data_IF_055129448489
#
_entry.id   IF_055129448489
#
_cell.length_a   1.000
_cell.length_b   1.000
_cell.length_c   1.000
_cell.angle_alpha   90.00
_cell.angle_beta   90.00
_cell.angle_gamma   90.00
#
_symmetry.space_group_name_H-M   'P 1'
#
loop_
_entity.id
_entity.type
_entity.pdbx_description
1 polymer ?
#
# COMPACT_ATOMS: atom_id res chain seq x y z
N UNK A 1 10.14 -6.84 -28.74
CA UNK A 1 10.66 -5.74 -27.92
C UNK A 1 11.06 -4.73 -29.39
N UNK A 2 10.29 -3.81 -29.17
CA UNK A 2 10.76 -1.80 -29.82
C UNK A 2 12.21 -2.23 -30.30
N UNK A 3 13.33 -1.56 -31.19
CA UNK A 3 14.55 -1.18 -31.25
C UNK A 3 14.22 0.08 -30.68
N UNK A 4 14.94 1.16 -29.48
CA UNK A 4 15.01 2.43 -29.65
C UNK A 4 16.46 2.57 -29.33
N UNK A 5 17.20 3.55 -30.05
CA UNK A 5 18.05 4.00 -30.21
C UNK A 5 18.27 5.25 -28.90
N UNK A 6 19.05 4.93 -27.62
CA UNK A 6 19.01 6.07 -26.93
C UNK A 6 20.71 6.04 -26.42
N UNK A 7 21.05 7.09 -25.80
CA UNK A 7 22.20 7.01 -24.90
C UNK A 7 22.11 6.54 -23.46
N UNK A 8 22.88 5.96 -22.56
CA UNK A 8 23.13 5.61 -21.63
C UNK A 8 24.32 5.73 -20.86
N UNK A 9 24.38 6.31 -19.94
CA UNK A 9 25.45 6.13 -18.21
C UNK A 9 25.95 5.00 -18.71
N UNK A 10 27.27 4.77 -18.91
CA UNK A 10 28.11 3.58 -19.16
C UNK A 10 28.58 3.44 -17.55
N UNK A 11 28.66 4.37 -16.61
CA UNK A 11 29.05 4.05 -15.37
C UNK A 11 27.66 3.57 -14.60
N UNK A 12 26.54 4.06 -14.47
CA UNK A 12 25.50 3.82 -14.21
C UNK A 12 25.12 2.35 -14.30
N UNK A 13 25.43 2.22 -15.96
CA UNK A 13 24.92 0.94 -16.53
C UNK A 13 25.71 0.01 -15.80
N UNK A 14 26.86 -0.28 -15.46
CA UNK A 14 28.16 -1.60 -14.87
C UNK A 14 27.35 -1.37 -13.08
N UNK A 15 27.10 -0.39 -12.56
CA UNK A 15 26.57 -0.62 -11.10
C UNK A 15 25.63 -1.32 -11.73
N UNK A 16 24.82 -1.05 -12.31
CA UNK A 16 23.43 -1.71 -12.59
C UNK A 16 23.38 -3.48 -12.86
N UNK A 17 24.84 -3.35 -13.79
CA UNK A 17 24.76 -4.96 -14.22
C UNK A 17 25.71 -5.47 -13.05
N UNK A 18 26.39 -5.18 -11.94
CA UNK A 18 26.97 -5.56 -10.50
C UNK A 18 25.61 -6.06 -9.89
N UNK A 19 24.91 -4.95 -9.70
CA UNK A 19 23.95 -5.14 -8.93
C UNK A 19 22.73 -6.70 -9.34
N UNK A 20 22.31 -6.26 -10.42
CA UNK A 20 21.85 -7.09 -11.66
C UNK A 20 22.49 -8.68 -11.11
N UNK A 21 23.71 -8.51 -11.66
CA UNK A 21 24.37 -10.08 -12.02
C UNK A 21 24.12 -9.97 -13.36
N UNK A 22 24.03 -9.03 -14.36
CA UNK A 22 23.78 -9.11 -15.84
C UNK A 22 25.05 -8.93 -16.70
N UNK A 23 24.98 -9.91 -17.50
CA UNK A 23 25.87 -9.95 -18.85
C UNK A 23 26.07 -8.80 -19.97
N UNK A 24 24.57 -8.39 -19.98
CA UNK A 24 24.25 -7.79 -21.49
C UNK A 24 23.84 -6.21 -21.13
N UNK A 25 23.93 -5.20 -21.82
CA UNK A 25 23.34 -4.18 -21.43
C UNK A 25 21.78 -4.22 -21.91
N UNK A 26 21.18 -4.98 -22.55
CA UNK A 26 19.95 -5.46 -22.96
C UNK A 26 18.99 -5.81 -21.59
N UNK A 27 19.78 -6.89 -21.53
CA UNK A 27 19.44 -7.66 -19.91
C UNK A 27 19.39 -6.50 -18.55
N UNK A 28 20.14 -6.01 -18.44
CA UNK A 28 20.34 -5.78 -17.38
C UNK A 28 19.07 -4.19 -17.08
N UNK A 29 18.88 -3.15 -18.46
CA UNK A 29 17.87 -2.41 -18.77
C UNK A 29 16.64 -2.79 -19.01
N UNK A 30 16.38 -4.43 -19.61
CA UNK A 30 14.96 -4.65 -19.25
C UNK A 30 14.71 -5.37 -17.79
N UNK A 31 15.89 -5.79 -17.24
CA UNK A 31 15.70 -6.23 -15.92
C UNK A 31 15.20 -4.74 -14.84
N UNK A 32 15.98 -3.96 -14.67
CA UNK A 32 15.58 -2.60 -14.33
C UNK A 32 14.22 -2.06 -14.57
N UNK A 33 13.64 -1.89 -15.85
CA UNK A 33 12.59 -1.78 -16.37
C UNK A 33 11.78 -2.50 -15.36
N UNK A 34 11.63 -3.52 -15.36
CA UNK A 34 10.54 -4.71 -14.76
C UNK A 34 10.59 -4.20 -13.35
N UNK A 35 11.82 -4.26 -12.25
CA UNK A 35 12.19 -3.66 -11.48
C UNK A 35 11.36 -2.36 -11.15
N UNK A 36 11.36 -1.36 -11.62
CA UNK A 36 10.77 -0.16 -11.40
C UNK A 36 9.58 -0.13 -11.73
N UNK A 37 8.75 -0.88 -12.82
CA UNK A 37 7.54 -0.84 -12.73
C UNK A 37 7.07 -1.95 -11.77
N UNK A 38 6.98 -2.62 -11.19
CA UNK A 38 7.12 -3.74 -9.91
C UNK A 38 6.67 -3.12 -8.56
N UNK A 39 7.58 -1.76 -9.05
CA UNK A 39 7.51 -0.99 -7.71
C UNK A 39 6.79 0.05 -7.50
N UNK A 40 6.29 0.40 -8.49
CA UNK A 40 5.16 1.49 -9.01
C UNK A 40 4.08 0.46 -8.58
N UNK A 41 3.78 -0.19 -9.53
CA UNK A 41 2.50 -1.43 -9.19
C UNK A 41 2.07 -1.53 -7.26
N UNK A 42 3.23 -2.15 -6.77
CA UNK A 42 3.30 -2.07 -5.23
C UNK A 42 2.87 -0.60 -4.64
N UNK A 43 3.31 0.18 -5.68
CA UNK A 43 3.13 1.77 -4.81
C UNK A 43 1.64 2.28 -4.71
N UNK A 44 1.03 2.04 -6.32
CA UNK A 44 -0.59 2.01 -6.64
C UNK A 44 -1.17 1.10 -5.88
N UNK A 45 -0.94 0.14 -5.65
CA UNK A 45 -1.86 -0.97 -5.00
C UNK A 45 -2.04 -0.84 -3.54
N UNK A 46 -0.72 -0.46 -2.53
CA UNK A 46 -0.70 0.66 -1.27
C UNK A 46 -1.97 1.70 -1.11
N UNK A 47 -1.67 2.57 -2.33
CA UNK A 47 -2.60 4.18 -2.23
C UNK A 47 -4.28 3.60 -2.45
N UNK A 48 -4.23 2.47 -3.61
CA UNK A 48 -5.66 1.88 -3.84
C UNK A 48 -6.38 1.38 -2.30
N UNK A 49 -5.92 0.34 -1.69
CA UNK A 49 -5.92 -0.10 -0.57
C UNK A 49 -5.92 1.09 0.22
N UNK A 50 -4.93 1.97 1.06
CA UNK A 50 -5.17 2.95 2.08
C UNK A 50 -6.47 3.73 1.49
N UNK A 51 -7.24 4.22 0.05
CA UNK A 51 -8.07 5.15 -0.11
C UNK A 51 -9.78 4.14 0.20
N UNK A 52 -9.61 2.56 -0.24
CA UNK A 52 -10.66 2.03 0.04
C UNK A 52 -11.05 1.59 1.42
N UNK A 53 -9.64 1.73 2.53
CA UNK A 53 -9.73 1.51 3.98
C UNK A 53 -10.42 3.08 4.37
N UNK A 54 -10.28 4.22 3.46
CA UNK A 54 -10.25 5.08 4.03
C UNK A 54 -12.41 5.27 4.10
N UNK A 55 -12.40 4.94 2.87
CA UNK A 55 -13.76 5.00 2.40
C UNK A 55 -14.79 3.33 3.18
N UNK A 56 -14.08 2.74 3.34
CA UNK A 56 -14.57 1.21 3.82
C UNK A 56 -15.10 1.78 5.32
N UNK A 57 -13.69 1.85 6.11
CA UNK A 57 -14.05 2.21 7.91
C UNK A 57 -14.48 3.39 7.84
N UNK A 58 -15.69 2.90 8.87
CA UNK A 58 -15.72 4.41 9.30
C UNK A 58 -15.28 4.52 10.88
N UNK A 59 -14.26 5.25 10.88
CA UNK A 59 -13.35 5.00 12.13
C UNK A 59 -13.85 5.47 12.89
N UNK A 60 -15.29 6.57 12.74
CA UNK A 60 -15.85 7.67 14.13
C UNK A 60 -16.80 6.45 14.43
N UNK A 61 -17.10 5.78 13.67
CA UNK A 61 -18.13 4.70 14.37
C UNK A 61 -17.61 3.52 15.27
N UNK A 62 -16.00 3.46 15.21
CA UNK A 62 -15.78 2.13 15.73
C UNK A 62 -14.73 2.76 16.90
N UNK A 63 -14.98 4.08 16.95
CA UNK A 63 -14.15 4.73 18.44
C UNK A 63 -15.40 5.38 19.27
N UNK A 64 -16.37 5.01 18.84
CA UNK A 64 -17.82 5.80 19.54
C UNK A 64 -17.79 4.54 20.84
N UNK A 65 -17.33 4.57 21.77
CA UNK A 65 -17.94 3.74 23.09
C UNK A 65 -18.84 3.86 22.72
N UNK A 66 -20.47 4.96 22.77
CA UNK A 66 -21.12 4.92 23.25
C UNK A 66 -21.79 3.80 22.52
N UNK A 67 -21.50 3.48 21.30
CA UNK A 67 -22.36 2.82 20.34
C UNK A 67 -22.09 0.96 20.63
N UNK A 68 -20.47 1.04 21.24
CA UNK A 68 -20.26 -0.25 21.98
C UNK A 68 -20.82 -0.96 23.15
N UNK A 69 -20.93 -0.38 24.50
CA UNK A 69 -21.28 -0.72 25.15
C UNK A 69 -22.40 0.25 25.59
N UNK A 70 -23.91 -0.63 25.22
CA UNK A 70 -24.93 0.08 26.07
C UNK A 70 -24.50 -0.23 27.30
N UNK A 71 -24.57 1.15 28.28
CA UNK A 71 -24.30 0.83 29.70
C UNK A 71 -25.14 0.25 30.23
N UNK A 72 -24.77 -1.18 30.86
CA UNK A 72 -25.74 -1.44 31.80
C UNK A 72 -24.96 -1.41 33.23
N UNK A 73 -26.20 -0.40 33.59
CA UNK A 73 -26.04 0.13 34.78
C UNK A 73 -27.42 1.00 35.16
N UNK A 74 -28.26 -0.44 36.20
CA UNK A 74 -28.95 0.20 37.06
C UNK A 74 -30.15 1.13 36.34
N UNK A 75 -31.58 0.13 36.08
CA UNK A 75 -32.94 0.79 36.40
C UNK A 75 -33.85 -0.59 36.99
N UNK A 76 -33.01 -1.28 38.12
CA UNK A 76 -34.06 -1.72 39.28
C UNK A 76 -34.14 -1.24 40.10
N UNK A 77 -35.15 0.20 40.18
CA UNK A 77 -35.87 0.96 40.94
C UNK A 77 -37.31 1.73 40.36
N UNK A 78 -38.38 0.72 40.64
CA UNK A 78 -39.44 0.97 39.98
C UNK A 78 -41.00 0.90 41.42
N UNK A 79 -40.73 1.74 42.76
CA UNK A 79 -41.79 1.92 43.10
C UNK A 79 -42.80 0.91 43.28
N UNK A 80 -42.44 -0.19 44.69
CA UNK A 80 -43.99 -0.40 45.37
C UNK A 80 -44.04 1.02 46.56
N UNK A 81 -45.23 1.39 45.40
CA UNK A 81 -46.40 2.25 46.82
C UNK A 81 -47.65 1.76 46.39
N UNK A 82 -47.82 1.71 47.82
CA UNK A 82 -49.00 1.02 48.25
C UNK A 82 -50.56 1.89 48.05
#
# INVERSE_FOLDING_TARGET
>A
MGKTLIEIDEDALAVAQDAFGTKTKKDTVNRALREVSDRVKRHEARMAAERLAAEALNLAALTDKAAYRPSHGGADDQEHVA
#
